data_IF_633924388413
#
_entry.id   IF_633924388413
#
_cell.length_a   1.000
_cell.length_b   1.000
_cell.length_c   1.000
_cell.angle_alpha   90.00
_cell.angle_beta   90.00
_cell.angle_gamma   90.00
#
_symmetry.space_group_name_H-M   'P 1'
#
loop_
_entity.id
_entity.type
_entity.pdbx_description
1 polymer ?
#
# COMPACT_ATOMS: atom_id res chain seq x y z
N UNK A 1 25.44 -10.83 6.16
CA UNK A 1 24.40 -10.53 6.48
C UNK A 1 23.94 -10.75 5.19
N UNK A 2 22.36 -10.96 5.35
CA UNK A 2 21.38 -11.31 4.43
C UNK A 2 21.17 -10.21 2.69
N UNK A 3 20.99 -10.02 1.65
CA UNK A 3 20.63 -8.98 1.18
C UNK A 3 19.00 -8.63 1.29
N UNK A 4 19.08 -7.29 1.57
CA UNK A 4 17.59 -6.48 1.41
C UNK A 4 16.62 -6.58 0.35
N UNK A 5 15.37 -7.83 0.78
CA UNK A 5 15.09 -7.62 -1.04
C UNK A 5 13.86 -6.19 -0.86
N UNK A 6 13.33 -6.22 -2.29
CA UNK A 6 12.37 -5.03 -2.76
C UNK A 6 11.64 -4.92 -2.12
N UNK A 7 10.44 -5.60 -1.45
CA UNK A 7 9.91 -5.54 -0.48
C UNK A 7 9.98 -5.12 0.84
N UNK A 8 11.26 -5.73 1.58
CA UNK A 8 12.01 -4.68 2.77
C UNK A 8 12.11 -3.96 2.68
N UNK A 9 12.84 -3.18 1.26
CA UNK A 9 12.75 -1.88 1.15
C UNK A 9 11.54 -1.05 1.04
N UNK A 10 10.70 -1.45 0.81
CA UNK A 10 9.32 -1.03 0.58
C UNK A 10 9.04 -0.79 2.17
N UNK A 11 8.81 -1.73 2.74
CA UNK A 11 8.23 -2.07 4.13
C UNK A 11 9.14 -0.74 4.89
N UNK A 12 10.35 -0.68 4.90
CA UNK A 12 10.96 0.17 5.56
C UNK A 12 10.72 1.85 5.51
N UNK A 13 10.60 1.77 3.99
CA UNK A 13 10.07 3.32 3.42
C UNK A 13 8.60 3.20 4.27
N UNK A 14 7.63 2.41 3.61
CA UNK A 14 6.67 2.93 4.50
C UNK A 14 6.33 3.08 5.87
N UNK A 15 6.95 2.24 6.73
CA UNK A 15 6.88 2.33 7.91
C UNK A 15 7.54 3.81 8.56
N UNK A 16 8.32 4.50 7.87
CA UNK A 16 8.95 5.81 7.79
C UNK A 16 7.45 6.78 7.38
N UNK A 17 7.22 6.55 6.26
CA UNK A 17 5.82 7.77 5.86
C UNK A 17 4.63 7.55 6.81
N UNK A 18 4.38 6.29 6.98
CA UNK A 18 3.35 6.67 7.95
C UNK A 18 3.87 7.21 9.70
N UNK A 19 5.15 6.78 10.33
CA UNK A 19 5.68 7.71 11.33
C UNK A 19 5.68 9.22 11.09
N UNK A 20 6.39 9.47 9.90
CA UNK A 20 6.18 10.99 9.83
C UNK A 20 4.46 11.44 9.11
N UNK A 21 3.59 10.67 9.40
CA UNK A 21 2.38 10.67 9.07
C UNK A 21 1.80 10.94 11.11
N UNK A 22 2.59 10.93 11.64
CA UNK A 22 1.91 10.41 13.52
C UNK A 22 1.11 9.36 13.60
N UNK A 23 1.15 8.06 12.61
CA UNK A 23 -0.02 6.94 12.52
C UNK A 23 0.82 5.97 13.19
N UNK A 24 0.12 5.72 14.73
CA UNK A 24 0.63 4.63 15.47
C UNK A 24 0.49 2.99 14.81
N UNK A 25 0.58 2.70 13.74
CA UNK A 25 0.55 1.30 12.92
C UNK A 25 2.19 1.06 12.48
N UNK A 26 2.02 -0.10 11.99
CA UNK A 26 3.88 -0.18 10.88
C UNK A 26 2.87 -1.59 9.82
N UNK A 27 3.81 -2.18 9.48
CA UNK A 27 3.62 -2.48 7.85
C UNK A 27 3.94 -4.44 8.15
N UNK A 28 3.64 -5.14 7.11
CA UNK A 28 3.71 -6.33 7.54
C UNK A 28 3.90 -6.92 5.70
N UNK A 29 4.33 -8.12 5.44
CA UNK A 29 4.45 -8.40 4.14
C UNK A 29 3.71 -9.64 4.39
N UNK A 30 2.82 -9.78 3.08
CA UNK A 30 2.46 -10.89 2.46
C UNK A 30 3.11 -10.81 1.18
N UNK A 31 4.32 -12.34 1.82
CA UNK A 31 4.87 -12.91 0.69
C UNK A 31 4.27 -13.58 -0.16
N UNK A 32 3.55 -13.78 -0.59
CA UNK A 32 2.53 -14.52 -1.57
C UNK A 32 2.14 -13.89 -2.69
N UNK A 33 1.51 -12.41 -2.27
CA UNK A 33 0.94 -11.37 -2.82
C UNK A 33 1.95 -10.55 -3.44
N UNK A 34 3.21 -10.38 -2.58
CA UNK A 34 4.08 -9.14 -2.80
C UNK A 34 3.52 -7.92 -2.42
N UNK A 35 2.88 -8.03 -1.57
CA UNK A 35 2.19 -6.49 -0.42
C UNK A 35 2.56 -6.51 0.22
N UNK A 36 2.41 -4.88 0.70
CA UNK A 36 2.89 -4.08 1.66
C UNK A 36 1.67 -3.46 2.53
N UNK A 37 1.09 -4.37 3.75
CA UNK A 37 0.09 -4.72 4.09
C UNK A 37 0.21 -3.87 5.27
N UNK A 38 -0.41 -2.55 5.57
CA UNK A 38 -0.77 -1.93 6.71
C UNK A 38 -1.45 -2.64 7.84
N UNK A 39 -0.86 -2.46 9.06
CA UNK A 39 -1.41 -2.86 10.04
C UNK A 39 -2.28 -1.83 10.82
N UNK A 40 -3.65 -1.71 10.94
CA UNK A 40 -5.03 -1.18 11.06
C UNK A 40 -5.09 -0.58 12.37
N UNK A 41 -5.04 -2.31 13.17
CA UNK A 41 -5.02 -2.52 14.32
C UNK A 41 -4.64 -1.34 15.67
N UNK A 42 -4.06 -0.73 15.69
CA UNK A 42 -3.55 0.37 16.96
C UNK A 42 -4.50 1.32 16.01
N UNK A 43 -4.82 1.71 14.61
CA UNK A 43 -5.47 3.16 13.73
C UNK A 43 -7.00 3.03 15.03
N UNK A 44 -7.24 4.62 15.23
CA UNK A 44 -8.42 5.17 15.84
C UNK A 44 -9.36 4.80 14.12
N UNK A 45 -10.35 4.77 14.71
CA UNK A 45 -11.64 5.00 13.26
C UNK A 45 -10.97 6.40 12.41
N UNK A 46 -10.95 7.82 12.88
CA UNK A 46 -10.22 9.15 12.07
C UNK A 46 -9.49 8.54 11.33
N UNK A 47 -8.39 8.19 11.84
CA UNK A 47 -7.14 7.64 11.74
C UNK A 47 -6.98 6.68 10.24
N UNK A 48 -7.90 5.83 10.32
CA UNK A 48 -8.21 4.22 9.09
C UNK A 48 -8.92 5.40 8.40
N UNK A 49 -10.10 6.00 8.29
CA UNK A 49 -10.62 6.71 7.47
C UNK A 49 -10.21 7.99 6.53
N UNK A 50 -9.09 8.42 7.86
CA UNK A 50 -7.96 8.92 6.93
C UNK A 50 -7.18 8.75 5.92
N UNK A 51 -6.21 7.90 6.46
CA UNK A 51 -4.98 6.91 5.74
C UNK A 51 -6.02 6.21 4.59
N UNK A 52 -7.01 5.78 4.57
CA UNK A 52 -7.86 5.23 3.05
C UNK A 52 -7.92 6.07 2.38
N UNK A 53 -9.12 7.34 3.16
CA UNK A 53 -9.33 8.54 1.57
C UNK A 53 -10.54 7.97 1.02
N UNK A 54 -11.09 9.04 0.79
CA UNK A 54 -12.51 9.00 -0.46
C UNK A 54 -12.05 8.21 -1.31
N UNK A 55 -12.96 6.81 -1.40
CA UNK A 55 -12.59 5.41 -2.57
C UNK A 55 -10.84 5.16 -2.80
N UNK A 56 -10.42 5.12 -0.90
CA UNK A 56 -8.68 4.81 -1.13
C UNK A 56 -8.17 6.03 -1.91
N UNK A 57 -8.47 6.78 -2.24
CA UNK A 57 -7.40 7.90 -2.91
C UNK A 57 -6.15 7.92 -1.89
N UNK A 58 -6.27 8.12 -0.89
CA UNK A 58 -4.93 8.45 -0.01
C UNK A 58 -4.16 7.30 -0.04
N UNK A 59 -4.72 6.12 0.06
CA UNK A 59 -3.92 4.87 0.09
C UNK A 59 -3.19 4.80 -1.33
N UNK A 60 -4.04 5.07 -2.65
CA UNK A 60 -3.46 5.28 -3.87
C UNK A 60 -2.60 5.99 -4.15
N UNK A 61 -2.66 7.26 -3.58
CA UNK A 61 -1.94 8.10 -3.81
C UNK A 61 0.07 7.98 -3.17
N UNK A 62 -0.17 7.38 -1.56
CA UNK A 62 0.85 6.34 -1.17
C UNK A 62 1.44 5.73 -1.76
N UNK A 63 0.30 4.27 -2.79
CA UNK A 63 1.51 3.91 -3.06
C UNK A 63 2.17 4.30 -4.76
N UNK A 64 1.41 5.39 -5.06
CA UNK A 64 2.02 5.88 -6.22
C UNK A 64 3.37 6.66 -5.84
N UNK A 65 3.26 7.10 -4.70
CA UNK A 65 4.89 7.87 -4.28
C UNK A 65 5.46 6.80 -3.67
N UNK A 66 5.33 5.33 -3.58
CA UNK A 66 6.01 4.41 -2.96
C UNK A 66 6.87 3.90 -4.31
N UNK A 67 5.92 4.06 -4.95
CA UNK A 67 6.32 3.35 -6.84
C UNK A 67 7.44 4.11 -7.22
N UNK A 68 7.26 5.81 -7.33
CA UNK A 68 7.81 6.62 -7.63
C UNK A 68 9.44 6.59 -7.10
N UNK A 69 9.18 6.52 -5.71
CA UNK A 69 10.39 7.07 -5.30
C UNK A 69 11.47 6.17 -5.00
N UNK A 70 10.89 4.97 -4.62
CA UNK A 70 11.51 3.32 -4.64
C UNK A 70 12.39 2.65 -6.07
N UNK A 71 11.39 3.31 -7.21
CA UNK A 71 11.80 2.56 -8.45
C UNK A 71 12.58 3.91 -9.15
N UNK A 72 12.55 5.42 -8.36
CA UNK A 72 13.62 6.24 -9.12
C UNK A 72 14.84 5.86 -9.39
N UNK A 73 15.24 5.99 -10.73
CA UNK A 73 16.61 6.11 -11.23
C UNK A 73 17.21 4.03 -10.95
N UNK A 74 16.26 3.22 -10.66
CA UNK A 74 16.31 2.25 -11.02
C UNK A 74 16.28 1.49 -12.44
N UNK A 75 17.19 0.52 -13.35
CA UNK A 75 16.47 0.42 -14.54
C UNK A 75 15.36 -0.14 -14.72
N UNK A 76 14.69 -0.33 -15.65
CA UNK A 76 13.62 -1.06 -16.12
C UNK A 76 13.16 -2.38 -15.37
N UNK A 77 14.22 -2.73 -16.05
CA UNK A 77 14.17 -4.39 -15.44
C UNK A 77 14.27 -4.79 -14.52
N UNK A 78 15.05 -3.86 -13.57
CA UNK A 78 14.75 -3.95 -12.02
C UNK A 78 13.93 -3.28 -11.05
N UNK A 79 13.29 -2.23 -11.71
CA UNK A 79 12.10 -1.53 -11.13
C UNK A 79 10.97 -2.73 -10.60
N UNK A 80 10.53 -2.76 -9.54
CA UNK A 80 9.70 -3.44 -8.18
C UNK A 80 8.25 -2.54 -8.08
N UNK A 81 7.16 -3.47 -8.78
CA UNK A 81 6.00 -2.56 -8.13
C UNK A 81 5.42 -3.35 -6.64
N UNK A 82 5.36 -2.08 -6.34
CA UNK A 82 4.61 -1.82 -4.89
C UNK A 82 3.19 -1.73 -4.74
N UNK A 83 2.51 -2.68 -4.49
CA UNK A 83 0.87 -2.35 -3.80
C UNK A 83 0.86 -2.13 -2.43
N UNK A 84 0.27 -1.36 -1.99
CA UNK A 84 -0.43 -0.90 -0.45
C UNK A 84 -1.69 -1.85 -0.42
N UNK A 85 -1.72 -2.48 0.78
CA UNK A 85 -3.32 -2.94 1.41
C UNK A 85 -3.26 -2.70 2.98
N UNK A 86 -4.79 -2.17 2.78
CA UNK A 86 -5.20 -1.72 3.89
C UNK A 86 -6.57 -2.52 4.54
N UNK A 87 -6.57 -2.77 5.39
CA UNK A 87 -8.42 -3.61 5.61
C UNK A 87 -8.88 -4.13 4.63
N UNK A 88 -8.24 -5.00 3.68
CA UNK A 88 -9.19 -5.25 2.46
C UNK A 88 -9.29 -4.54 1.50
N UNK A 89 -8.82 -3.79 0.93
CA UNK A 89 -9.34 -2.49 0.57
C UNK A 89 -9.18 -2.92 -1.18
N UNK A 90 -8.35 -3.55 -1.23
CA UNK A 90 -8.20 -4.28 -2.69
C UNK A 90 -8.99 -5.01 -3.45
N UNK A 91 -9.61 -5.93 -2.23
CA UNK A 91 -10.13 -7.10 -2.74
C UNK A 91 -11.84 -6.28 -2.90
N UNK A 92 -11.96 -5.12 -1.99
CA UNK A 92 -13.21 -4.76 -1.80
C UNK A 92 -13.86 -3.83 -2.98
N UNK A 93 -12.63 -3.37 -3.21
CA UNK A 93 -12.57 -2.50 -4.38
C UNK A 93 -12.33 -3.37 -6.06
N UNK A 94 -12.05 -4.04 -6.16
CA UNK A 94 -12.29 -5.01 -7.14
C UNK A 94 -13.56 -5.61 -7.16
N UNK A 95 -14.21 -6.45 -6.52
CA UNK A 95 -15.83 -6.37 -6.22
C UNK A 95 -16.52 -5.35 -6.97
N UNK A 96 -16.35 -4.33 -6.10
CA UNK A 96 -17.14 -3.07 -6.94
C UNK A 96 -16.75 -3.11 -8.57
N UNK A 97 -15.47 -2.83 -8.65
CA UNK A 97 -14.99 -3.01 -9.89
C UNK A 97 -15.94 -3.77 -10.86
N UNK A 98 -15.89 -4.65 -10.88
CA UNK A 98 -16.56 -6.10 -11.01
C UNK A 98 -18.31 -5.89 -11.24
N UNK A 99 -18.43 -5.90 -10.46
CA UNK A 99 -19.74 -5.48 -10.44
C UNK A 99 -20.21 -4.13 -11.49
N UNK A 100 -19.88 -3.16 -11.26
CA UNK A 100 -20.06 -2.18 -12.21
C UNK A 100 -19.52 -2.41 -13.74
N UNK A 101 -18.46 -3.16 -14.10
CA UNK A 101 -18.58 -3.71 -15.62
C UNK A 101 -19.61 -4.57 -15.53
N UNK A 102 -19.98 -5.38 -14.90
CA UNK A 102 -21.53 -6.50 -15.56
C UNK A 102 -22.34 -5.16 -15.96
N UNK A 103 -22.62 -4.27 -15.27
CA UNK A 103 -24.02 -3.72 -14.87
C UNK A 103 -23.96 -2.51 -16.60
N UNK A 104 -22.84 -2.23 -16.74
CA UNK A 104 -22.14 -1.36 -17.93
C UNK A 104 -22.80 -2.01 -19.39
N UNK A 105 -23.02 -3.08 -19.40
CA UNK A 105 -23.94 -4.30 -20.73
C UNK A 105 -25.77 -4.08 -20.70
#
# INVERSE_FOLDING_TARGET
MTATTNLERGQQWLDQVLEKMSLPCRTTLDQERDWLVIDHQALTPVQLEALLGPQGAVLDALQFLANVTLNLGVDAEQQHPYTLELRGHRAQRLVELQTLAETAV
#
